data_IF_812281232426
#
_entry.id   IF_812281232426
#
_cell.length_a   1.000
_cell.length_b   1.000
_cell.length_c   1.000
_cell.angle_alpha   90.00
_cell.angle_beta   90.00
_cell.angle_gamma   90.00
#
_symmetry.space_group_name_H-M   'P 1'
#
loop_
_entity.id
_entity.type
_entity.pdbx_description
1 polymer ?
#
# COMPACT_ATOMS: atom_id res chain seq x y z
N UNK A 1 26.19 -15.51 4.68
CA UNK A 1 25.16 -15.85 3.60
C UNK A 1 24.01 -15.07 3.73
N UNK A 2 24.38 -14.33 2.68
CA UNK A 2 23.40 -12.85 2.85
C UNK A 2 23.50 -12.56 1.06
N UNK A 3 22.69 -13.62 0.37
CA UNK A 3 22.65 -13.47 -1.01
C UNK A 3 21.15 -12.89 -1.23
N UNK A 4 20.70 -12.80 -0.54
CA UNK A 4 19.19 -11.82 -1.77
C UNK A 4 19.37 -10.31 -0.66
N UNK A 5 18.80 -9.50 -1.59
CA UNK A 5 18.36 -7.52 -0.84
C UNK A 5 17.09 -8.13 -0.15
N UNK A 6 16.58 -7.69 1.09
CA UNK A 6 15.40 -7.79 1.40
C UNK A 6 15.60 -6.41 1.83
N UNK A 7 14.34 -5.82 1.51
CA UNK A 7 14.00 -4.22 1.76
C UNK A 7 12.51 -3.96 2.65
N UNK A 8 12.52 -3.32 3.57
CA UNK A 8 11.46 -2.98 4.15
C UNK A 8 11.40 -1.48 3.80
N UNK A 9 10.13 -1.37 3.17
CA UNK A 9 9.28 -0.05 2.64
C UNK A 9 8.32 0.48 4.12
N UNK A 10 8.54 0.96 5.12
CA UNK A 10 7.75 1.47 6.38
C UNK A 10 7.18 2.80 6.13
N UNK A 11 6.33 3.05 6.61
CA UNK A 11 4.97 3.69 6.65
C UNK A 11 3.79 3.48 7.31
N UNK A 12 2.81 4.61 8.00
CA UNK A 12 1.86 4.01 8.52
C UNK A 12 0.33 3.58 7.61
N UNK A 13 -0.37 2.85 8.32
CA UNK A 13 -1.65 2.67 7.58
C UNK A 13 -2.09 4.11 6.36
N UNK A 14 -2.63 3.65 5.54
CA UNK A 14 -2.76 4.79 4.71
C UNK A 14 -2.15 5.92 4.11
N UNK A 15 -1.15 6.28 4.65
CA UNK A 15 0.15 6.89 3.81
C UNK A 15 0.42 6.57 2.66
N UNK A 16 -0.05 5.27 2.08
CA UNK A 16 -0.24 4.78 0.43
C UNK A 16 1.36 4.21 -0.11
N UNK A 17 1.70 3.02 0.72
CA UNK A 17 2.52 2.21 0.68
C UNK A 17 2.19 1.32 -0.51
N UNK A 18 0.80 0.67 -0.57
CA UNK A 18 0.42 0.17 -1.78
C UNK A 18 0.55 0.50 -2.71
N UNK A 19 0.05 1.92 -2.99
CA UNK A 19 -0.05 2.73 -4.17
C UNK A 19 1.44 3.04 -4.41
N UNK A 20 2.59 3.35 -3.60
CA UNK A 20 3.85 3.41 -4.71
C UNK A 20 4.34 2.59 -4.62
N UNK A 21 4.17 1.32 -4.28
CA UNK A 21 4.75 -0.11 -4.62
C UNK A 21 3.98 -0.67 -5.65
N UNK A 22 2.70 -0.17 -5.90
CA UNK A 22 2.20 -0.71 -7.40
C UNK A 22 2.17 0.14 -8.62
N UNK A 23 2.81 1.49 -8.45
CA UNK A 23 3.61 2.64 -9.25
C UNK A 23 4.64 1.82 -9.66
N UNK A 24 5.60 1.69 -8.73
CA UNK A 24 7.22 1.35 -8.75
C UNK A 24 6.91 -0.24 -9.81
N UNK A 25 6.15 -1.26 -9.67
CA UNK A 25 5.89 -2.08 -10.47
C UNK A 25 5.78 -2.11 -11.30
N UNK A 26 4.48 -0.88 -12.02
CA UNK A 26 3.87 -0.29 -13.24
C UNK A 26 5.03 0.33 -14.17
N UNK A 27 6.13 0.89 -13.59
CA UNK A 27 7.70 1.78 -14.17
C UNK A 27 8.68 0.54 -14.49
N UNK A 28 8.86 -0.38 -13.45
CA UNK A 28 9.80 -1.50 -13.58
C UNK A 28 9.11 -2.17 -15.14
N UNK A 29 7.65 -2.83 -14.82
CA UNK A 29 7.43 -3.33 -16.07
C UNK A 29 7.37 -2.33 -17.60
N UNK A 30 7.14 -1.54 -17.53
CA UNK A 30 6.76 -0.73 -18.70
C UNK A 30 8.26 -0.32 -19.30
N UNK A 31 9.53 -0.57 -18.44
CA UNK A 31 10.82 -0.66 -19.19
C UNK A 31 11.31 -2.07 -19.35
N UNK A 32 10.26 -2.86 -19.23
CA UNK A 32 10.73 -4.44 -19.19
C UNK A 32 10.05 -4.88 -21.00
N UNK A 33 10.84 -5.10 -21.67
CA UNK A 33 10.73 -5.31 -23.02
C UNK A 33 9.83 -6.52 -23.12
N UNK A 34 9.76 -7.32 -22.52
CA UNK A 34 9.15 -9.08 -22.55
C UNK A 34 7.73 -9.03 -21.66
N UNK A 35 7.07 -7.78 -21.48
CA UNK A 35 5.87 -7.52 -20.91
C UNK A 35 5.38 -7.09 -21.98
N UNK A 36 3.99 -7.68 -22.63
CA UNK A 36 3.19 -7.09 -23.94
C UNK A 36 2.23 -6.69 -23.03
N UNK A 37 1.76 -5.92 -23.82
CA UNK A 37 0.51 -5.04 -24.38
C UNK A 37 0.33 -3.89 -22.75
N UNK A 38 1.15 -3.28 -22.17
CA UNK A 38 0.87 -2.54 -20.91
C UNK A 38 0.76 -1.25 -21.66
N UNK A 39 -0.36 -0.94 -21.15
CA UNK A 39 -1.32 0.32 -21.17
C UNK A 39 -0.63 1.63 -21.13
N UNK A 40 -0.78 2.57 -21.79
CA UNK A 40 0.12 3.73 -21.26
C UNK A 40 1.53 3.57 -21.08
N UNK A 41 2.71 2.27 -21.79
CA UNK A 41 4.07 2.34 -21.75
C UNK A 41 4.78 3.73 -21.87
N UNK A 42 4.68 4.18 -23.29
CA UNK A 42 5.11 5.61 -23.43
C UNK A 42 4.97 7.05 -22.56
N UNK A 43 3.67 6.86 -21.83
CA UNK A 43 3.32 7.68 -20.77
C UNK A 43 4.09 7.69 -19.24
N UNK A 44 3.91 6.81 -18.98
CA UNK A 44 4.85 5.61 -18.33
C UNK A 44 6.28 6.28 -18.06
N UNK A 45 7.09 6.15 -19.41
CA UNK A 45 8.26 6.25 -19.24
C UNK A 45 8.80 7.58 -19.73
N UNK A 46 7.95 8.45 -20.15
CA UNK A 46 8.14 10.12 -20.06
C UNK A 46 7.55 10.71 -18.67
N UNK A 47 6.61 9.92 -18.05
CA UNK A 47 6.56 10.38 -16.80
C UNK A 47 7.89 9.97 -15.77
N UNK A 48 8.47 9.32 -15.94
CA UNK A 48 9.39 8.67 -15.29
C UNK A 48 10.74 9.78 -15.26
N UNK A 49 10.89 9.84 -16.35
CA UNK A 49 11.59 10.51 -17.03
C UNK A 49 12.08 12.16 -16.42
N UNK A 50 10.53 12.76 -16.55
CA UNK A 50 10.71 13.87 -15.81
C UNK A 50 10.91 14.10 -14.50
N UNK A 51 10.20 13.06 -13.76
CA UNK A 51 10.84 12.60 -12.23
C UNK A 51 11.92 12.43 -11.60
N UNK A 52 12.58 11.44 -12.55
CA UNK A 52 14.29 11.46 -11.98
C UNK A 52 14.92 12.36 -12.13
N UNK A 53 14.59 14.02 -12.56
CA UNK A 53 15.25 14.80 -12.66
C UNK A 53 17.12 14.60 -12.48
N UNK A 54 17.45 14.49 -14.14
CA UNK A 54 18.98 13.82 -14.59
C UNK A 54 19.32 13.14 -13.75
N UNK A 55 18.86 12.57 -12.94
CA UNK A 55 19.51 11.20 -12.11
C UNK A 55 20.09 10.11 -13.21
N UNK A 56 21.60 9.46 -13.49
CA UNK A 56 21.72 8.57 -14.24
C UNK A 56 20.97 7.37 -13.91
N UNK A 57 19.75 6.82 -13.75
CA UNK A 57 19.34 5.68 -13.16
C UNK A 57 18.94 4.89 -14.49
N UNK A 58 19.45 3.73 -14.56
CA UNK A 58 19.28 2.97 -15.73
C UNK A 58 18.15 1.49 -15.08
N UNK A 59 16.92 1.48 -15.64
CA UNK A 59 16.31 0.67 -15.25
C UNK A 59 16.35 -0.82 -16.42
N UNK A 60 17.23 -1.51 -15.61
CA UNK A 60 17.45 -3.20 -16.29
C UNK A 60 15.61 -4.01 -16.47
N UNK A 61 15.84 -4.69 -17.21
CA UNK A 61 14.42 -5.26 -17.40
C UNK A 61 14.45 -6.06 -15.89
N UNK A 62 13.52 -6.27 -15.27
CA UNK A 62 13.16 -6.60 -14.11
C UNK A 62 11.85 -7.42 -14.43
N UNK A 63 12.04 -8.57 -13.73
CA UNK A 63 10.77 -9.70 -13.62
C UNK A 63 10.08 -8.93 -12.30
N UNK A 64 8.36 -8.84 -12.40
CA UNK A 64 7.89 -8.00 -10.85
C UNK A 64 6.85 -8.97 -10.72
N UNK A 65 6.72 -9.57 -9.21
CA UNK A 65 5.58 -10.07 -8.84
C UNK A 65 4.91 -9.14 -7.77
N UNK A 66 4.07 -9.11 -7.87
CA UNK A 66 2.89 -9.14 -6.83
C UNK A 66 2.48 -9.33 -5.97
N UNK A 67 2.38 -9.79 -4.10
CA UNK A 67 2.17 -10.70 -3.97
C UNK A 67 1.65 -9.59 -2.28
N UNK A 68 0.08 -10.11 -2.04
CA UNK A 68 -0.44 -9.79 -1.09
C UNK A 68 -0.71 -10.74 -0.31
N UNK A 69 0.44 -10.45 0.94
CA UNK A 69 0.33 -11.44 2.36
C UNK A 69 -0.84 -11.27 2.95
N UNK A 70 -1.90 -10.83 3.18
CA UNK A 70 -3.16 -10.29 3.49
C UNK A 70 -4.26 -11.49 3.24
N UNK A 71 -4.22 -11.09 1.79
CA UNK A 71 -4.94 -12.13 1.04
C UNK A 71 -5.09 -13.54 1.25
N UNK A 72 -3.62 -14.08 1.54
CA UNK A 72 -3.23 -15.64 1.38
C UNK A 72 -2.83 -16.11 2.64
N UNK A 73 -3.19 -15.25 3.74
CA UNK A 73 -2.93 -15.67 5.48
C UNK A 73 -4.08 -16.52 5.76
N UNK A 74 -4.74 -17.15 5.30
CA UNK A 74 -5.36 -18.27 5.10
C UNK A 74 -4.88 -19.64 4.66
N UNK A 75 -3.56 -19.59 4.10
CA UNK A 75 -2.60 -20.80 3.70
C UNK A 75 -2.00 -21.35 4.59
N UNK A 76 -1.78 -22.60 4.48
CA UNK A 76 -0.69 -23.69 5.61
C UNK A 76 0.43 -23.12 5.75
N UNK A 77 0.81 -22.85 3.74
CA UNK A 77 2.51 -22.63 3.74
C UNK A 77 2.75 -21.11 3.38
N UNK A 78 3.24 -20.30 3.48
CA UNK A 78 3.14 -18.78 2.96
C UNK A 78 4.34 -18.98 1.70
N UNK A 79 5.29 -19.79 1.64
CA UNK A 79 5.81 -20.26 -0.17
C UNK A 79 5.13 -20.52 -0.91
N UNK A 80 4.00 -21.84 -0.05
CA UNK A 80 3.22 -22.18 -1.41
C UNK A 80 2.51 -21.19 -2.24
N UNK A 81 1.84 -20.38 -1.57
CA UNK A 81 0.97 -19.00 -2.09
C UNK A 81 2.07 -18.37 -2.47
N UNK A 82 2.89 -17.98 -1.89
CA UNK A 82 4.45 -17.10 -2.97
C UNK A 82 4.57 -17.85 -4.06
N UNK A 83 4.96 -18.92 -4.41
CA UNK A 83 5.66 -19.94 -5.70
C UNK A 83 4.42 -19.27 -6.68
N UNK A 84 2.90 -19.70 -6.45
CA UNK A 84 1.66 -19.51 -7.28
C UNK A 84 1.93 -18.61 -7.64
N UNK A 85 1.99 -17.08 -6.92
CA UNK A 85 1.45 -16.28 -7.34
C UNK A 85 2.90 -15.48 -8.41
N UNK A 86 3.68 -15.91 -8.27
CA UNK A 86 4.85 -16.14 -8.68
C UNK A 86 5.20 -16.35 -10.45
N UNK A 87 4.41 -17.69 -10.36
CA UNK A 87 3.39 -18.43 -11.55
C UNK A 87 2.87 -17.53 -12.52
N UNK A 88 1.54 -17.21 -11.54
CA UNK A 88 0.79 -16.52 -12.25
C UNK A 88 1.25 -15.76 -13.01
N UNK A 89 2.60 -14.54 -12.75
CA UNK A 89 2.48 -13.51 -13.18
C UNK A 89 3.39 -13.74 -14.11
N UNK A 90 3.78 -15.51 -14.24
CA UNK A 90 4.96 -15.53 -15.31
C UNK A 90 4.57 -15.62 -16.44
N UNK A 91 3.32 -16.64 -16.34
CA UNK A 91 1.89 -17.07 -17.23
C UNK A 91 1.96 -15.87 -18.47
N UNK A 92 1.47 -14.73 -17.85
CA UNK A 92 1.04 -13.17 -18.48
C UNK A 92 1.92 -12.57 -18.83
N UNK A 93 3.88 -13.41 -18.73
CA UNK A 93 4.73 -13.08 -19.80
C UNK A 93 5.64 -13.22 -21.00
N UNK A 94 4.99 -14.65 -21.71
CA UNK A 94 5.57 -15.01 -22.52
C UNK A 94 4.89 -16.52 -23.61
N UNK A 95 5.03 -16.44 -24.79
CA UNK A 95 4.72 -17.44 -25.63
C UNK A 95 5.39 -18.66 -25.65
N UNK A 96 4.87 -19.94 -24.87
CA UNK A 96 4.42 -21.56 -24.88
C UNK A 96 5.61 -22.53 -25.15
N UNK A 97 6.96 -21.85 -24.79
CA UNK A 97 8.07 -23.04 -25.43
C UNK A 97 8.92 -23.24 -24.35
N UNK A 98 9.20 -22.54 -23.33
CA UNK A 98 10.01 -22.87 -22.20
C UNK A 98 8.57 -23.03 -20.50
N UNK A 99 7.74 -22.97 -20.80
CA UNK A 99 6.81 -23.55 -19.45
C UNK A 99 6.56 -24.34 -18.96
N UNK A 100 7.00 -25.47 -19.70
CA UNK A 100 6.90 -26.97 -19.31
C UNK A 100 7.97 -26.94 -18.06
N UNK A 101 9.16 -26.63 -18.55
CA UNK A 101 10.44 -26.91 -17.47
C UNK A 101 10.41 -25.88 -15.99
N UNK A 102 9.59 -24.94 -16.06
CA UNK A 102 9.53 -23.71 -14.84
C UNK A 102 8.20 -24.61 -14.19
N UNK A 103 7.10 -24.92 -14.81
CA UNK A 103 5.65 -25.55 -14.12
C UNK A 103 6.27 -27.05 -13.59
N UNK A 104 6.95 -27.67 -13.93
CA UNK A 104 7.70 -28.68 -13.36
C UNK A 104 8.86 -28.57 -12.67
N UNK A 105 9.52 -27.35 -12.51
CA UNK A 105 10.16 -27.03 -11.05
C UNK A 105 9.27 -26.13 -10.09
N UNK A 106 8.31 -25.65 -10.71
CA UNK A 106 7.15 -25.16 -9.61
C UNK A 106 6.50 -26.26 -8.81
N UNK A 107 6.07 -27.10 -9.79
CA UNK A 107 5.74 -28.47 -9.05
C UNK A 107 6.27 -29.25 -8.20
N UNK A 108 7.97 -29.63 -8.41
CA UNK A 108 8.75 -30.10 -7.43
C UNK A 108 8.78 -29.23 -5.89
N UNK A 109 8.92 -27.73 -6.16
CA UNK A 109 8.53 -27.21 -4.87
C UNK A 109 7.79 -27.08 -4.31
N UNK A 110 6.14 -26.58 -4.97
CA UNK A 110 4.98 -27.39 -4.16
C UNK A 110 4.92 -28.64 -3.48
N UNK A 111 5.40 -29.45 -4.75
CA UNK A 111 5.39 -31.52 -3.29
C UNK A 111 6.36 -31.46 -2.55
N UNK A 112 7.41 -30.51 -2.25
CA UNK A 112 8.13 -30.23 -1.03
C UNK A 112 7.48 -29.65 -0.08
N UNK A 113 6.44 -28.99 -0.20
CA UNK A 113 5.65 -28.09 1.28
C UNK A 113 4.52 -28.84 1.12
N UNK A 114 3.79 -29.04 0.82
CA UNK A 114 2.27 -30.00 1.15
C UNK A 114 2.64 -31.12 1.31
N UNK A 115 3.91 -31.82 1.53
CA UNK A 115 3.70 -33.55 1.64
C UNK A 115 3.17 -33.89 0.74
N UNK A 116 2.60 -33.67 0.01
CA UNK A 116 1.78 -35.04 -1.29
C UNK A 116 2.28 -34.26 -2.60
N UNK A 117 2.16 -35.02 -3.92
CA UNK A 117 3.03 -34.80 -5.16
C UNK A 117 1.28 -33.97 -5.40
N UNK A 118 1.68 -32.51 -5.32
CA UNK A 118 0.99 -31.19 -5.53
C UNK A 118 0.81 -31.10 -7.43
N UNK A 119 1.22 -32.26 -8.14
CA UNK A 119 0.71 -32.35 -9.76
C UNK A 119 -0.51 -32.51 -9.59
N UNK A 120 -1.47 -33.29 -8.42
CA UNK A 120 -2.72 -32.93 -8.85
C UNK A 120 -3.52 -31.37 -9.20
N UNK A 121 -2.62 -30.31 -7.50
CA UNK A 121 -3.18 -28.74 -8.37
C UNK A 121 -2.92 -28.40 -9.52
N UNK A 122 -1.80 -28.59 -9.40
CA UNK A 122 -1.07 -28.30 -10.68
C UNK A 122 -1.82 -28.37 -12.08
N UNK A 123 -2.17 -29.64 -12.17
CA UNK A 123 -3.21 -30.67 -12.92
C UNK A 123 -4.48 -30.07 -13.22
N UNK A 124 -4.58 -29.07 -12.09
CA UNK A 124 -6.19 -28.72 -12.62
C UNK A 124 -6.13 -27.40 -13.46
N UNK A 125 -4.94 -27.16 -13.77
CA UNK A 125 -4.90 -26.04 -14.74
C UNK A 125 -4.22 -26.49 -15.99
N UNK A 126 -4.31 -27.93 -16.25
CA UNK A 126 -3.52 -28.82 -17.79
C UNK A 126 -3.82 -29.99 -17.35
N UNK A 127 -4.43 -31.05 -17.64
CA UNK A 127 -4.71 -32.36 -16.99
C UNK A 127 -3.74 -33.67 -17.40
N UNK A 128 -4.12 -34.18 -16.34
CA UNK A 128 -3.46 -35.89 -16.40
C UNK A 128 -2.67 -35.98 -15.74
N UNK A 129 -2.18 -37.48 -14.92
CA UNK A 129 -1.26 -37.30 -13.70
C UNK A 129 -0.36 -38.63 -13.70
N UNK A 130 0.30 -39.30 -12.74
CA UNK A 130 1.30 -38.59 -11.63
C UNK A 130 2.89 -39.73 -11.71
N UNK A 131 3.38 -38.88 -10.29
CA UNK A 131 4.18 -39.74 -9.33
C UNK A 131 5.26 -39.22 -8.70
N UNK A 132 5.20 -39.19 -7.14
CA UNK A 132 6.18 -39.71 -6.31
C UNK A 132 7.76 -38.44 -5.49
N UNK A 133 7.25 -38.89 -4.43
CA UNK A 133 8.26 -38.29 -3.15
C UNK A 133 9.82 -38.47 -3.30
N UNK A 134 10.50 -37.47 -2.58
CA UNK A 134 11.36 -37.67 -1.41
C UNK A 134 12.40 -36.33 -1.54
N UNK A 135 12.64 -36.16 -0.01
CA UNK A 135 14.05 -35.77 0.65
C UNK A 135 13.58 -34.29 0.96
N UNK A 136 13.54 -33.32 2.05
CA UNK A 136 12.70 -32.51 3.12
C UNK A 136 13.62 -30.74 3.24
N UNK A 137 15.00 -30.87 3.08
CA UNK A 137 15.68 -29.60 3.53
C UNK A 137 16.51 -28.76 2.06
N UNK A 138 17.49 -29.79 2.03
CA UNK A 138 18.50 -29.00 1.09
C UNK A 138 18.92 -28.98 -0.32
N UNK A 139 17.90 -30.53 -0.53
CA UNK A 139 16.95 -30.49 -1.93
C UNK A 139 15.90 -29.39 -2.09
N UNK A 140 15.35 -28.81 -1.27
CA UNK A 140 14.37 -27.42 -1.08
C UNK A 140 14.82 -26.42 -1.86
N UNK A 141 16.12 -25.92 -0.64
CA UNK A 141 16.86 -24.63 -1.31
C UNK A 141 17.54 -24.98 -2.72
N UNK A 142 17.86 -26.05 -3.07
CA UNK A 142 18.51 -26.27 -4.45
C UNK A 142 17.31 -26.28 -5.32
N UNK A 143 16.19 -26.70 -5.28
CA UNK A 143 14.88 -26.80 -6.01
C UNK A 143 14.02 -25.15 -6.12
N UNK A 144 14.25 -24.54 -5.27
CA UNK A 144 13.52 -23.26 -4.83
C UNK A 144 14.70 -22.10 -5.47
N UNK A 145 15.88 -22.08 -5.77
CA UNK A 145 16.86 -21.28 -6.38
C UNK A 145 17.20 -22.01 -7.80
N UNK A 146 16.87 -23.41 -8.15
CA UNK A 146 16.87 -23.30 -9.45
C UNK A 146 15.29 -23.23 -10.33
N UNK A 147 14.30 -23.25 -9.68
CA UNK A 147 13.15 -22.67 -10.28
C UNK A 147 13.26 -20.64 -10.25
N UNK A 148 13.65 -20.36 -9.20
CA UNK A 148 13.99 -18.94 -9.96
C UNK A 148 14.78 -18.48 -10.87
N UNK A 149 15.68 -19.26 -10.62
CA UNK A 149 16.95 -19.63 -12.18
C UNK A 149 16.52 -19.62 -13.67
N UNK A 150 15.70 -20.41 -13.68
CA UNK A 150 14.47 -20.49 -15.13
C UNK A 150 13.46 -19.24 -15.03
N UNK A 151 13.31 -18.88 -14.24
CA UNK A 151 12.20 -17.73 -14.46
C UNK A 151 12.83 -16.65 -15.28
N UNK A 152 14.30 -15.99 -15.30
CA UNK A 152 14.69 -14.84 -15.08
C UNK A 152 15.38 -14.71 -16.65
N UNK A 153 15.91 -16.33 -17.41
CA UNK A 153 16.11 -16.20 -19.18
C UNK A 153 15.05 -15.82 -19.66
N UNK A 154 15.32 -14.73 -20.74
CA UNK A 154 14.26 -14.45 -21.39
C UNK A 154 13.56 -13.79 -21.44
N UNK A 155 13.36 -13.27 -19.59
CA UNK A 155 12.12 -12.25 -19.16
C UNK A 155 12.84 -11.30 -18.59
N UNK A 156 14.50 -11.76 -17.37
CA UNK A 156 14.73 -10.05 -17.29
C UNK A 156 16.09 -10.51 -16.25
N UNK A 157 16.98 -9.42 -16.13
CA UNK A 157 18.59 -9.47 -15.29
C UNK A 157 18.25 -9.98 -14.06
N UNK A 158 16.93 -9.89 -13.46
CA UNK A 158 16.36 -9.37 -11.81
C UNK A 158 15.26 -9.99 -11.68
N UNK A 159 14.73 -10.62 -10.48
CA UNK A 159 13.46 -10.50 -10.05
C UNK A 159 13.08 -9.60 -9.07
N UNK A 160 12.43 -8.73 -8.92
CA UNK A 160 11.81 -7.70 -7.58
C UNK A 160 9.96 -8.73 -7.28
N UNK A 161 9.97 -8.87 -6.01
CA UNK A 161 9.08 -9.24 -5.29
C UNK A 161 8.24 -8.62 -4.44
N UNK A 162 7.19 -7.87 -4.71
CA UNK A 162 6.81 -7.36 -3.86
C UNK A 162 5.48 -7.68 -2.72
N UNK A 163 5.88 -7.66 -1.28
CA UNK A 163 5.13 -8.45 -0.47
C UNK A 163 4.03 -7.17 0.78
N UNK A 164 3.05 -6.80 0.02
CA UNK A 164 1.99 -5.89 0.81
C UNK A 164 1.22 -6.47 1.44
N UNK A 165 0.85 -5.84 2.89
CA UNK A 165 -0.11 -5.90 3.73
C UNK A 165 0.56 -7.22 4.89
N UNK A 166 1.47 -7.65 4.67
CA UNK A 166 2.16 -8.73 6.23
C UNK A 166 1.77 -8.01 7.27
N UNK A 167 1.74 -6.87 7.66
CA UNK A 167 1.17 -6.03 8.72
C UNK A 167 0.03 -6.02 9.12
N UNK A 168 -1.36 -7.16 8.53
CA UNK A 168 -2.32 -7.39 9.06
C UNK A 168 -2.46 -8.77 8.80
N UNK A 169 -1.59 -9.68 8.34
CA UNK A 169 -1.58 -11.10 8.59
C UNK A 169 -2.12 -11.31 10.26
N UNK A 170 -2.41 -12.91 9.88
CA UNK A 170 -1.90 -13.57 11.23
C UNK A 170 -1.05 -13.67 11.97
N UNK A 171 -0.49 -13.42 13.10
CA UNK A 171 0.96 -13.90 13.33
C UNK A 171 1.20 -14.72 13.78
N UNK A 172 0.76 -15.61 13.82
CA UNK A 172 1.87 -17.43 13.35
C UNK A 172 1.90 -16.97 11.43
N UNK A 173 1.34 -16.76 10.55
CA UNK A 173 1.71 -16.48 9.15
C UNK A 173 2.58 -15.41 9.18
N UNK A 174 2.57 -14.68 9.82
CA UNK A 174 3.74 -13.36 9.00
C UNK A 174 5.01 -13.85 9.59
N UNK A 175 5.37 -14.38 10.64
CA UNK A 175 6.66 -14.92 11.25
C UNK A 175 7.00 -15.90 10.55
N UNK A 176 5.98 -16.97 9.90
CA UNK A 176 6.66 -18.34 9.41
C UNK A 176 6.87 -17.42 7.66
N UNK A 177 6.02 -16.35 6.67
CA UNK A 177 6.73 -15.63 5.78
C UNK A 177 7.97 -15.25 6.10
N UNK A 178 8.38 -14.83 6.57
CA UNK A 178 9.54 -13.78 6.60
C UNK A 178 10.57 -14.83 7.07
N UNK A 179 10.82 -16.05 8.51
CA UNK A 179 11.29 -16.79 8.22
C UNK A 179 11.74 -17.53 6.90
N UNK A 180 10.51 -18.03 6.41
CA UNK A 180 10.55 -18.89 4.89
C UNK A 180 11.10 -17.99 3.58
N UNK A 181 11.35 -16.77 3.41
CA UNK A 181 11.90 -15.88 2.77
C UNK A 181 13.09 -15.38 3.04
N UNK A 182 13.63 -15.90 4.16
CA UNK A 182 15.13 -15.99 4.79
C UNK A 182 15.38 -17.03 4.52
N UNK A 183 15.44 -18.13 4.68
CA UNK A 183 15.69 -19.31 4.68
C UNK A 183 15.80 -19.85 3.59
N UNK A 184 15.10 -19.87 2.54
CA UNK A 184 14.87 -20.30 1.14
C UNK A 184 15.24 -19.40 -0.01
N UNK A 185 15.03 -17.82 0.00
CA UNK A 185 14.92 -17.67 -0.83
C UNK A 185 16.61 -16.58 -1.37
N UNK A 186 17.86 -16.98 -0.48
CA UNK A 186 18.80 -16.16 -1.25
C UNK A 186 19.72 -16.37 -2.36
N UNK A 187 18.72 -15.51 -3.01
CA UNK A 187 19.56 -14.99 -4.40
C UNK A 187 19.92 -13.51 -4.76
N UNK A 188 21.15 -13.91 -5.25
CA UNK A 188 21.78 -12.06 -5.76
C UNK A 188 20.65 -11.73 -6.84
N UNK A 189 20.24 -12.13 -7.51
CA UNK A 189 19.29 -11.88 -8.66
C UNK A 189 18.14 -11.65 -7.71
N UNK A 190 17.37 -11.95 -6.96
CA UNK A 190 16.08 -11.90 -6.20
C UNK A 190 15.81 -10.39 -5.45
N UNK A 191 15.04 -9.90 -5.32
CA UNK A 191 14.96 -8.74 -3.97
C UNK A 191 13.52 -8.78 -3.69
N UNK A 192 13.51 -8.60 -2.35
CA UNK A 192 12.31 -8.37 -1.87
C UNK A 192 11.83 -7.26 -1.17
N UNK A 193 10.84 -6.72 -1.61
CA UNK A 193 10.46 -5.09 -1.05
C UNK A 193 8.81 -5.67 -0.35
N UNK A 194 8.71 -5.61 1.48
CA UNK A 194 7.96 -5.96 2.30
C UNK A 194 7.37 -3.97 2.42
N UNK A 195 6.34 -4.21 1.88
CA UNK A 195 5.58 -2.89 1.89
C UNK A 195 4.60 -3.26 3.36
N UNK A 196 5.17 -2.28 4.56
CA UNK A 196 4.45 -2.85 6.03
C UNK A 196 4.54 -1.76 7.03
N UNK A 197 3.63 -1.42 8.00
CA UNK A 197 3.70 -0.73 9.25
C UNK A 197 4.61 -1.39 10.34
N UNK A 198 5.83 -0.80 10.15
CA UNK A 198 6.92 -1.31 11.33
C UNK A 198 6.26 -1.36 12.74
N UNK A 199 5.78 -0.67 13.17
CA UNK A 199 5.01 -0.90 14.44
C UNK A 199 3.77 -1.61 14.85
N UNK A 200 3.30 -1.85 13.97
CA UNK A 200 2.11 -3.26 13.83
C UNK A 200 2.91 -4.34 13.83
N UNK A 201 3.98 -4.66 12.45
CA UNK A 201 4.40 -6.22 12.88
C UNK A 201 4.77 -6.37 14.01
N UNK A 202 5.41 -5.57 14.78
CA UNK A 202 6.44 -5.27 16.00
C UNK A 202 4.91 -5.38 17.17
N UNK A 203 3.98 -5.56 17.19
CA UNK A 203 2.60 -5.75 17.84
C UNK A 203 1.99 -6.89 17.57
N UNK A 204 2.29 -7.47 16.46
CA UNK A 204 2.12 -9.09 15.86
C UNK A 204 2.65 -9.75 16.43
N UNK A 205 4.26 -9.66 16.70
CA UNK A 205 5.27 -10.08 16.98
C UNK A 205 5.14 -10.42 18.03
N UNK A 206 4.97 -9.51 19.15
CA UNK A 206 5.32 -9.69 20.34
C UNK A 206 3.92 -9.94 20.63
N UNK A 207 2.54 -10.27 19.95
CA UNK A 207 1.65 -11.19 20.52
C UNK A 207 2.03 -12.92 20.30
N UNK A 208 2.79 -12.91 19.37
CA UNK A 208 3.19 -14.39 18.87
C UNK A 208 3.98 -15.25 20.58
N UNK A 209 5.09 -14.20 20.42
CA UNK A 209 6.17 -14.62 21.60
C UNK A 209 5.88 -14.12 22.85
N UNK A 210 5.09 -13.28 22.93
CA UNK A 210 4.72 -12.43 24.53
C UNK A 210 5.18 -10.94 24.27
N UNK A 211 4.62 -10.77 25.13
CA UNK A 211 4.50 -9.05 25.12
C UNK A 211 6.10 -8.58 25.35
N UNK A 212 6.60 -8.92 26.50
CA UNK A 212 8.53 -8.78 26.72
C UNK A 212 9.47 -9.02 25.63
N UNK A 213 8.90 -9.68 24.75
CA UNK A 213 9.79 -9.90 23.66
C UNK A 213 10.07 -8.54 22.65
N UNK A 214 11.74 -8.86 22.15
CA UNK A 214 11.95 -7.60 21.69
C UNK A 214 12.05 -7.51 20.29
N UNK A 215 10.46 -7.10 19.83
CA UNK A 215 10.41 -7.47 18.44
C UNK A 215 11.48 -6.59 17.42
N UNK A 216 12.07 -5.56 17.46
CA UNK A 216 12.49 -4.61 16.72
C UNK A 216 13.58 -5.09 16.60
N UNK A 217 14.58 -5.42 17.70
CA UNK A 217 15.92 -6.10 17.32
C UNK A 217 15.73 -7.65 16.87
N UNK A 218 14.49 -8.46 16.58
CA UNK A 218 14.24 -9.83 15.59
C UNK A 218 13.97 -9.52 14.65
N UNK A 219 13.12 -8.53 13.95
CA UNK A 219 13.02 -8.29 12.64
C UNK A 219 14.30 -7.64 11.75
N UNK A 220 14.85 -6.50 13.04
CA UNK A 220 16.41 -6.42 11.84
C UNK A 220 17.28 -7.67 11.66
N UNK A 221 16.75 -8.99 11.45
CA UNK A 221 17.93 -9.75 11.29
C UNK A 221 16.83 -10.12 9.74
N UNK A 222 15.31 -9.50 9.61
CA UNK A 222 14.95 -10.24 7.99
C UNK A 222 14.80 -8.92 6.67
N UNK A 223 15.67 -7.60 7.26
CA UNK A 223 15.52 -6.71 6.18
C UNK A 223 17.29 -5.88 6.33
N UNK A 224 17.73 -6.08 5.33
CA UNK A 224 18.85 -5.85 5.31
C UNK A 224 18.85 -4.17 4.80
N UNK A 225 18.13 -3.41 4.64
CA UNK A 225 17.34 -2.27 4.32
C UNK A 225 16.01 -1.84 4.89
N UNK A 226 15.59 -0.88 5.63
CA UNK A 226 14.67 0.12 6.20
C UNK A 226 14.83 1.43 5.33
N UNK A 227 13.88 1.83 4.54
CA UNK A 227 13.16 2.72 3.97
C UNK A 227 11.96 3.32 4.19
N UNK A 228 12.18 4.51 4.88
CA UNK A 228 10.92 5.38 5.03
C UNK A 228 10.04 5.91 3.73
N UNK A 229 8.71 5.49 3.96
CA UNK A 229 8.50 6.41 2.71
C UNK A 229 7.79 7.83 2.76
N UNK A 230 8.71 8.94 1.97
CA UNK A 230 9.29 10.07 1.84
C UNK A 230 7.42 10.56 2.07
N UNK A 231 7.54 11.79 2.66
CA UNK A 231 6.20 12.63 3.55
C UNK A 231 5.84 13.06 1.66
N UNK A 232 4.43 13.07 1.60
CA UNK A 232 3.93 13.77 0.17
C UNK A 232 3.90 14.90 -0.10
N UNK A 233 3.76 15.72 -1.15
CA UNK A 233 3.66 16.84 -1.42
C UNK A 233 2.04 16.99 -1.41
N UNK A 234 2.16 17.64 -0.16
CA UNK A 234 0.46 18.21 0.28
C UNK A 234 -0.42 19.04 -0.66
N UNK A 235 0.25 19.95 -1.32
CA UNK A 235 -0.43 20.93 -1.98
C UNK A 235 -0.65 19.84 -3.31
N UNK A 236 0.52 18.92 -3.72
CA UNK A 236 -0.46 18.34 -4.93
C UNK A 236 -1.22 17.17 -5.06
N UNK A 237 -1.47 16.79 -3.93
CA UNK A 237 -2.47 16.08 -3.39
C UNK A 237 -3.71 16.48 -2.98
N UNK A 238 -3.65 17.77 -2.35
CA UNK A 238 -5.10 18.80 -2.39
C UNK A 238 -5.91 18.91 -3.71
N UNK A 239 -4.62 19.41 -4.53
CA UNK A 239 -4.66 20.07 -5.83
C UNK A 239 -5.50 18.44 -6.52
N UNK A 240 -5.10 17.25 -6.65
CA UNK A 240 -5.57 15.79 -7.15
C UNK A 240 -6.79 15.81 -6.74
N UNK A 241 -7.07 16.01 -5.55
CA UNK A 241 -8.59 15.91 -4.87
C UNK A 241 -9.76 17.30 -5.18
N UNK A 242 -9.11 18.53 -5.17
CA UNK A 242 -10.07 19.64 -5.70
C UNK A 242 -10.08 20.56 -4.17
N UNK A 243 -9.39 19.96 -3.12
CA UNK A 243 -9.61 20.17 -1.81
C UNK A 243 -8.48 21.84 -2.05
N UNK A 244 -7.34 22.10 -2.55
CA UNK A 244 -6.61 23.18 -2.78
C UNK A 244 -7.47 24.30 -3.81
N UNK A 245 -8.70 24.26 -4.03
CA UNK A 245 -9.67 25.84 -4.74
C UNK A 245 -9.73 26.47 -3.80
N UNK A 246 -8.31 27.22 -3.70
CA UNK A 246 -8.39 28.47 -2.56
C UNK A 246 -9.20 29.77 -2.43
N UNK A 247 -10.46 29.29 -3.36
CA UNK A 247 -11.09 30.62 -3.31
C UNK A 247 -12.52 31.10 -2.64
N UNK A 248 -12.46 29.60 -2.15
CA UNK A 248 -13.80 29.52 -0.87
C UNK A 248 -13.31 29.41 0.24
N UNK A 249 -14.02 29.91 1.14
CA UNK A 249 -13.84 29.90 2.93
C UNK A 249 -14.06 28.26 3.75
N UNK A 250 -14.79 27.55 2.63
CA UNK A 250 -15.26 26.13 2.92
C UNK A 250 -14.04 25.28 2.79
N UNK A 251 -13.23 25.51 1.93
CA UNK A 251 -11.98 24.36 1.42
C UNK A 251 -10.75 24.54 2.49
N UNK A 252 -10.52 26.02 2.72
CA UNK A 252 -10.14 26.40 4.01
C UNK A 252 -10.22 25.86 5.44
N UNK A 253 -11.30 26.38 5.90
CA UNK A 253 -11.80 25.44 6.36
C UNK A 253 -11.70 23.82 7.03
N UNK A 254 -11.88 23.19 6.07
CA UNK A 254 -11.77 22.02 5.89
C UNK A 254 -9.85 21.35 5.45
N UNK A 255 -9.12 22.45 5.26
CA UNK A 255 -7.95 22.38 5.80
C UNK A 255 -7.24 22.30 7.20
N UNK A 256 -8.06 23.04 8.06
CA UNK A 256 -8.07 23.12 9.18
C UNK A 256 -8.39 22.13 9.99
N UNK A 257 -9.58 21.51 9.67
CA UNK A 257 -10.33 20.09 10.11
C UNK A 257 -9.34 19.21 10.14
N UNK A 258 -8.91 19.11 9.07
CA UNK A 258 -8.02 18.53 8.61
C UNK A 258 -6.16 18.02 9.38
N UNK A 259 -5.91 19.38 9.43
CA UNK A 259 -4.62 19.90 10.60
C UNK A 259 -5.05 19.67 12.29
N UNK A 260 -6.09 19.97 11.99
CA UNK A 260 -6.08 19.67 13.97
C UNK A 260 -6.63 18.23 14.30
N UNK A 261 -7.21 17.75 13.49
CA UNK A 261 -6.84 16.24 13.52
C UNK A 261 -5.92 14.88 13.27
N UNK A 262 -4.62 15.82 12.51
CA UNK A 262 -3.78 15.42 12.30
C UNK A 262 -4.15 13.95 11.05
N UNK A 263 -4.56 14.43 10.27
CA UNK A 263 -5.35 13.15 9.16
C UNK A 263 -4.11 12.41 8.06
N UNK A 264 -4.36 11.46 8.20
CA UNK A 264 -3.51 10.41 7.17
C UNK A 264 -4.16 10.90 5.79
N UNK A 265 -3.73 11.05 4.77
CA UNK A 265 -3.68 10.68 3.26
C UNK A 265 -5.30 10.01 2.84
N UNK A 266 -5.01 8.62 3.22
CA UNK A 266 -6.52 8.12 3.22
C UNK A 266 -7.91 8.71 3.68
N UNK A 267 -7.33 9.22 5.03
CA UNK A 267 -8.41 9.87 6.21
C UNK A 267 -8.72 11.46 5.61
N UNK A 268 -8.15 12.23 4.81
CA UNK A 268 -8.45 13.18 3.93
C UNK A 268 -9.15 13.03 3.12
N UNK A 269 -8.94 11.62 2.06
CA UNK A 269 -9.85 11.43 1.24
C UNK A 269 -11.07 11.39 1.10
N UNK A 270 -11.08 10.70 2.24
CA UNK A 270 -12.51 10.31 3.14
C UNK A 270 -13.42 11.15 3.14
N UNK A 271 -12.50 12.07 4.28
CA UNK A 271 -12.70 13.17 5.13
C UNK A 271 -13.75 14.14 3.94
N UNK A 272 -12.45 15.19 2.87
CA UNK A 272 -13.29 15.44 1.85
C UNK A 272 -14.22 15.28 0.92
N UNK A 273 -14.05 13.71 0.85
CA UNK A 273 -15.24 13.30 -0.09
C UNK A 273 -16.63 13.47 0.33
N UNK A 274 -16.67 13.16 1.77
CA UNK A 274 -18.13 13.33 2.56
C UNK A 274 -18.16 14.94 2.42
N UNK A 275 -17.37 15.66 2.87
CA UNK A 275 -17.65 16.94 3.22
C UNK A 275 -18.06 17.77 1.85
N UNK A 276 -17.57 17.14 0.99
CA UNK A 276 -17.88 18.14 -0.39
C UNK A 276 -19.29 17.47 -0.63
N UNK A 277 -19.71 15.88 -0.27
CA UNK A 277 -21.01 15.40 -0.92
C UNK A 277 -22.15 16.39 0.06
N UNK A 278 -21.96 16.47 1.54
CA UNK A 278 -22.48 17.62 1.82
C UNK A 278 -22.74 19.06 1.71
N UNK A 279 -21.58 19.36 1.77
CA UNK A 279 -21.96 21.07 1.65
C UNK A 279 -21.02 21.70 0.93
N UNK A 280 -20.69 21.10 -0.78
CA UNK A 280 -20.15 22.01 -1.83
C UNK A 280 -21.08 22.66 -2.25
N UNK A 281 -22.55 21.69 -2.12
CA UNK A 281 -23.56 22.92 -3.23
C UNK A 281 -23.97 24.17 -2.36
N UNK A 282 -24.35 23.88 -1.21
CA UNK A 282 -24.67 24.91 -0.57
C UNK A 282 -23.50 26.29 -0.41
N UNK A 283 -22.22 26.12 -0.78
CA UNK A 283 -21.06 26.47 -0.27
C UNK A 283 -20.81 27.41 -1.76
N UNK A 284 -20.84 26.89 -3.05
CA UNK A 284 -20.26 27.22 -4.05
C UNK A 284 -21.34 27.31 -5.14
N UNK A 285 -22.16 27.60 -4.84
CA UNK A 285 -23.44 28.26 -5.79
C UNK A 285 -24.11 29.68 -5.42
N UNK A 286 -23.73 30.42 -6.37
CA UNK A 286 -24.20 31.85 -6.70
C UNK A 286 -25.62 31.63 -6.72
N UNK A 287 -26.52 32.40 -5.94
CA UNK A 287 -27.75 32.94 -6.25
C UNK A 287 -29.00 32.27 -6.78
N UNK A 288 -29.86 31.18 -6.36
CA UNK A 288 -31.07 31.98 -5.54
C UNK A 288 -32.09 30.87 -4.63
N UNK A 289 -31.74 29.43 -4.69
CA UNK A 289 -32.06 28.88 -3.78
C UNK A 289 -31.89 28.46 -2.27
N UNK A 290 -30.67 29.31 -2.06
CA UNK A 290 -30.21 29.33 -0.58
C UNK A 290 -30.09 30.72 -0.24
N UNK A 291 -30.88 32.07 -0.34
CA UNK A 291 -31.04 33.22 -0.18
C UNK A 291 -30.53 33.02 1.52
N UNK A 292 -29.45 33.79 1.62
CA UNK A 292 -28.74 33.85 3.07
C UNK A 292 -29.51 35.48 3.66
N UNK A 293 -30.56 36.11 2.87
CA UNK A 293 -31.04 37.50 3.34
C UNK A 293 -31.14 37.61 4.52
N UNK A 294 -31.90 36.69 5.47
CA UNK A 294 -32.18 36.48 6.94
C UNK A 294 -31.29 36.24 7.84
N UNK A 295 -31.10 36.28 9.52
CA UNK A 295 -30.25 35.73 10.58
C UNK A 295 -30.45 33.86 10.23
N UNK A 296 -31.55 33.85 9.99
CA UNK A 296 -31.71 32.56 9.77
C UNK A 296 -30.57 31.65 8.74
N UNK A 297 -30.43 32.51 7.88
CA UNK A 297 -29.33 32.76 6.81
C UNK A 297 -28.46 32.67 6.99
N UNK A 298 -27.78 33.37 7.64
CA UNK A 298 -26.72 33.62 8.25
C UNK A 298 -25.88 32.29 9.18
N UNK A 299 -26.84 31.94 9.90
CA UNK A 299 -26.55 30.71 10.89
C UNK A 299 -26.40 29.68 10.00
N UNK A 300 -27.16 29.34 8.94
CA UNK A 300 -27.22 28.28 8.40
C UNK A 300 -26.07 27.67 7.43
N UNK A 301 -25.58 29.58 7.02
CA UNK A 301 -24.06 29.20 6.39
C UNK A 301 -23.08 29.13 7.15
N UNK A 302 -22.54 29.29 8.57
CA UNK A 302 -21.81 29.00 9.44
C UNK A 302 -21.92 27.69 9.47
N UNK A 303 -22.93 27.09 9.95
CA UNK A 303 -23.15 26.18 10.18
C UNK A 303 -22.74 24.92 9.14
N UNK A 304 -22.91 25.43 7.83
CA UNK A 304 -22.26 24.48 6.51
C UNK A 304 -20.62 24.50 6.56
N UNK A 305 -20.17 26.00 6.57
CA UNK A 305 -19.03 26.30 6.68
C UNK A 305 -18.01 26.33 7.92
N UNK A 306 -18.81 25.75 8.82
CA UNK A 306 -17.76 25.58 9.93
C UNK A 306 -18.49 24.04 10.88
N UNK A 307 -19.54 23.87 10.77
CA UNK A 307 -20.13 23.00 11.78
C UNK A 307 -20.00 21.95 11.14
N UNK A 308 -20.41 21.67 10.13
CA UNK A 308 -20.50 20.42 9.35
C UNK A 308 -19.23 19.87 8.79
N UNK A 309 -18.58 20.41 8.44
CA UNK A 309 -17.06 19.68 8.41
C UNK A 309 -15.96 19.54 9.42
N UNK A 310 -16.11 20.21 10.78
CA UNK A 310 -16.00 19.94 11.88
C UNK A 310 -16.52 18.66 12.87
N UNK A 311 -17.87 18.71 12.29
CA UNK A 311 -18.57 17.15 12.77
C UNK A 311 -18.07 16.32 12.09
N UNK A 312 -17.76 16.13 10.99
CA UNK A 312 -17.61 15.11 9.74
C UNK A 312 -16.04 14.62 10.23
N UNK A 313 -15.06 15.68 10.62
CA UNK A 313 -14.01 14.85 11.26
C UNK A 313 -14.04 15.05 12.49
N UNK A 314 -14.76 15.50 13.47
CA UNK A 314 -15.27 14.71 15.01
C UNK A 314 -15.65 13.10 14.74
N UNK A 315 -16.52 12.90 14.02
CA UNK A 315 -16.71 11.30 13.55
C UNK A 315 -16.29 10.52 13.27
N UNK A 316 -15.40 11.11 12.68
CA UNK A 316 -14.14 10.06 11.49
C UNK A 316 -12.89 9.23 12.70
N UNK A 317 -12.30 10.87 13.72
CA UNK A 317 -11.39 10.64 14.26
C UNK A 317 -11.73 10.74 15.87
N UNK A 318 -12.48 11.12 16.43
CA UNK A 318 -12.54 11.24 17.22
C UNK A 318 -14.44 11.32 18.20
N UNK A 319 -14.64 9.81 17.57
CA UNK A 319 -16.18 9.38 18.17
C UNK A 319 -16.54 10.03 19.58
N UNK A 320 -16.07 9.26 20.54
CA UNK A 320 -16.10 9.89 21.90
C UNK A 320 -16.65 11.37 21.52
N UNK A 321 -15.84 12.20 21.30
CA UNK A 321 -16.01 13.74 21.46
C UNK A 321 -16.61 14.43 20.72
N UNK A 322 -16.91 13.61 19.18
CA UNK A 322 -18.29 13.87 18.72
C UNK A 322 -19.35 13.86 19.28
N UNK A 323 -19.54 12.45 20.07
CA UNK A 323 -21.06 12.78 20.58
C UNK A 323 -21.24 13.31 21.86
N UNK A 324 -20.24 14.20 22.16
CA UNK A 324 -20.26 15.56 23.55
C UNK A 324 -20.72 16.11 22.62
N UNK A 325 -19.87 16.66 21.44
CA UNK A 325 -20.25 17.97 20.71
C UNK A 325 -21.64 18.10 19.98
N UNK A 326 -22.05 17.26 19.66
CA UNK A 326 -23.21 17.13 18.93
C UNK A 326 -24.96 17.17 20.05
N UNK A 327 -24.25 16.47 21.29
CA UNK A 327 -25.19 16.99 23.02
C UNK A 327 -25.31 18.53 23.38
N UNK A 328 -24.09 19.45 22.64
CA UNK A 328 -23.67 20.62 23.35
C UNK A 328 -22.97 20.59 24.41
N UNK A 329 -22.63 18.92 24.97
CA UNK A 329 -21.91 19.04 26.63
C UNK A 329 -20.28 19.38 26.09
N UNK A 330 -19.85 19.95 24.62
CA UNK A 330 -18.41 20.15 24.83
C UNK A 330 -18.48 20.75 23.57
N UNK A 331 -17.97 22.01 23.77
CA UNK A 331 -17.57 23.80 22.77
C UNK A 331 -16.51 23.37 22.23
N UNK A 332 -15.66 22.82 23.24
CA UNK A 332 -14.09 23.21 22.49
C UNK A 332 -13.74 23.09 20.98
N UNK A 333 -14.52 21.66 20.41
CA UNK A 333 -13.74 21.35 19.24
C UNK A 333 -14.16 22.92 18.37
N UNK A 334 -14.88 23.46 18.35
CA UNK A 334 -15.75 24.90 17.97
C UNK A 334 -15.01 26.03 18.14
N UNK A 335 -14.29 26.00 19.25
CA UNK A 335 -13.95 27.26 19.72
C UNK A 335 -12.33 26.68 19.45
N UNK A 336 -11.69 25.83 19.41
CA UNK A 336 -10.35 25.43 18.76
C UNK A 336 -10.36 25.61 17.02
N UNK A 337 -11.18 25.20 16.35
CA UNK A 337 -11.63 25.76 14.92
C UNK A 337 -11.31 26.80 14.60
N UNK A 338 -12.24 28.05 15.40
CA UNK A 338 -12.23 29.33 15.48
C UNK A 338 -11.24 30.17 15.43
N UNK A 339 -10.60 29.72 16.31
CA UNK A 339 -8.92 30.19 16.78
C UNK A 339 -8.11 29.97 15.89
N UNK A 340 -8.07 29.10 15.17
CA UNK A 340 -7.09 28.80 13.87
C UNK A 340 -7.57 29.19 12.79
N UNK A 341 -8.87 29.86 12.67
CA UNK A 341 -9.26 30.60 11.69
C UNK A 341 -9.19 32.59 11.81
N UNK A 342 -9.53 32.25 13.20
CA UNK A 342 -9.18 33.63 13.19
C UNK A 342 -7.53 34.11 13.56
N UNK A 343 -6.95 33.77 13.84
CA UNK A 343 -5.59 33.44 13.95
C UNK A 343 -4.51 33.81 11.67
N UNK A 344 -5.59 32.90 10.95
CA UNK A 344 -5.22 32.97 9.92
C UNK A 344 -6.04 34.78 9.13
N UNK A 345 -6.80 35.18 9.52
CA UNK A 345 -7.28 36.51 9.45
C UNK A 345 -6.66 37.80 9.43
N UNK A 346 -5.76 37.59 10.99
CA UNK A 346 -5.00 38.35 10.96
C UNK A 346 -3.55 38.54 10.55
N UNK A 347 -3.32 37.67 9.77
CA UNK A 347 -2.40 37.31 8.47
C UNK A 347 -2.69 37.90 6.89
N UNK A 348 -4.05 37.43 7.02
CA UNK A 348 -4.55 37.91 5.32
C UNK A 348 -5.57 38.65 5.62
N UNK A 349 -5.40 39.93 5.10
CA UNK A 349 -6.21 40.92 4.73
C UNK A 349 -7.73 41.02 4.34
N UNK A 350 -8.69 39.67 5.05
CA UNK A 350 -9.71 39.49 4.72
C UNK A 350 -10.74 39.32 5.89
N UNK A 351 -11.52 40.21 6.03
CA UNK A 351 -12.80 40.45 6.62
C UNK A 351 -13.72 39.45 6.60
N UNK A 352 -14.44 38.40 7.60
CA UNK A 352 -15.31 37.73 7.21
C UNK A 352 -16.65 37.88 7.45
#
# INVERSE_FOLDING_TARGET
>A
MDSGNVIALNARWGEGKTFFVKQTKLVLEAFNPYYENIEHREEIKKTWEKLRKKQEIEIQPFVTVYYDAWMNDNDEDPVLSLVLAILQEIDGLTSLENERGILDLAGNVLDCFTGRTVKGVLDSLRGTPPLENIKKAKDLESKIAAFFESILPERGNRMVVFIDELDRCKPDYAIHLLERIKHYFGNERITFIFSLNMDELQHTIRKFYGNDFDACRYLERFFDFRIELPKPDMRRFYDGIGLENGSWVYESVCKQVVEMFNMGLREIAKFYRVAKTVAYKPTHKEHDQWLFAFSDGTGRQFCFLCIVPLMIGLNMCDRPRYNKFIQGRDGSPLIELLKIISGLTEYADYEI
#
